data_IF_958963365472
#
_entry.id   IF_958963365472
#
_cell.length_a   1.000
_cell.length_b   1.000
_cell.length_c   1.000
_cell.angle_alpha   90.00
_cell.angle_beta   90.00
_cell.angle_gamma   90.00
#
_symmetry.space_group_name_H-M   'P 1'
#
loop_
_entity.id
_entity.type
_entity.pdbx_description
1 polymer ?
#
# COMPACT_ATOMS: atom_id res chain seq x y z
N UNK A 1 -31.69 -26.31 -2.91
CA UNK A 1 -31.30 -24.98 -2.82
C UNK A 1 -32.25 -24.64 -1.46
N UNK A 2 -31.60 -23.63 -0.90
CA UNK A 2 -32.10 -23.36 0.27
C UNK A 2 -32.03 -22.06 0.21
N UNK A 3 -33.84 -21.02 0.58
CA UNK A 3 -33.89 -20.10 0.54
C UNK A 3 -34.77 -19.41 1.55
N UNK A 4 -33.63 -18.19 2.57
CA UNK A 4 -33.70 -17.72 3.86
C UNK A 4 -34.09 -16.79 3.94
N UNK A 5 -35.61 -16.25 4.38
CA UNK A 5 -36.06 -14.75 4.50
C UNK A 5 -35.14 -13.81 5.38
N UNK A 6 -34.27 -14.77 6.28
CA UNK A 6 -33.96 -13.97 7.59
C UNK A 6 -32.22 -14.78 7.32
N UNK A 7 -31.58 -13.92 8.76
CA UNK A 7 -30.08 -14.05 8.95
C UNK A 7 -30.03 -15.84 8.57
N UNK A 8 -28.72 -15.95 8.30
CA UNK A 8 -28.22 -17.34 8.03
C UNK A 8 -27.28 -17.38 9.19
N UNK A 9 -27.49 -18.07 9.90
CA UNK A 9 -26.14 -18.38 11.18
C UNK A 9 -25.43 -19.90 11.24
N UNK A 10 -24.43 -19.49 10.97
CA UNK A 10 -23.50 -21.08 10.98
C UNK A 10 -22.45 -21.26 12.30
N UNK A 11 -22.51 -22.10 12.97
CA UNK A 11 -21.95 -22.35 13.97
C UNK A 11 -20.43 -22.58 14.13
N UNK A 12 -20.22 -22.46 13.34
CA UNK A 12 -18.62 -23.40 12.90
C UNK A 12 -18.09 -22.65 11.33
N UNK A 13 -17.02 -22.97 10.49
CA UNK A 13 -16.43 -22.28 9.26
C UNK A 13 -17.54 -22.67 8.51
N UNK A 14 -17.64 -21.55 7.51
CA UNK A 14 -18.56 -21.53 6.48
C UNK A 14 -17.93 -22.13 5.34
N UNK A 15 -18.24 -23.48 4.34
CA UNK A 15 -17.20 -24.15 3.68
C UNK A 15 -17.64 -23.65 2.18
N UNK A 16 -16.92 -23.26 1.02
CA UNK A 16 -17.33 -23.06 -0.05
C UNK A 16 -16.79 -24.24 -1.08
N UNK A 17 -17.23 -24.87 -1.93
CA UNK A 17 -16.60 -25.59 -2.83
C UNK A 17 -15.08 -24.23 -3.64
N UNK A 18 -15.74 -22.76 -3.72
CA UNK A 18 -14.54 -21.98 -4.40
C UNK A 18 -13.97 -21.24 -3.33
N UNK A 19 -13.06 -22.30 -2.73
CA UNK A 19 -12.12 -21.38 -1.63
C UNK A 19 -10.80 -21.62 -1.62
N UNK A 20 -10.35 -20.68 -2.79
CA UNK A 20 -8.90 -20.95 -3.21
C UNK A 20 -7.86 -19.80 -2.02
N UNK A 21 -7.11 -20.75 -1.79
CA UNK A 21 -6.42 -20.01 -0.94
C UNK A 21 -5.71 -18.37 -1.14
N UNK A 22 -5.95 -17.64 -0.07
CA UNK A 22 -5.19 -16.21 -0.60
C UNK A 22 -5.99 -15.29 -0.88
N UNK A 23 -7.20 -15.30 -1.46
CA UNK A 23 -8.56 -14.97 -1.92
C UNK A 23 -9.43 -14.52 -0.90
N UNK A 24 -10.59 -13.15 -1.10
CA UNK A 24 -11.18 -12.77 -0.61
C UNK A 24 -12.52 -12.92 -0.87
N UNK A 25 -13.76 -13.12 -0.49
CA UNK A 25 -15.16 -13.13 -0.62
C UNK A 25 -15.50 -11.43 -1.37
N UNK A 26 -16.10 -11.11 -2.55
CA UNK A 26 -16.68 -9.40 -3.17
C UNK A 26 -17.16 -9.94 -3.45
N UNK A 27 -18.85 -9.11 -3.20
CA UNK A 27 -20.22 -9.03 -3.57
C UNK A 27 -20.03 -8.57 -5.23
N UNK A 28 -20.53 -8.97 -6.07
CA UNK A 28 -20.49 -8.49 -7.85
C UNK A 28 -22.21 -8.03 -8.23
N UNK A 29 -22.93 -7.91 -7.01
CA UNK A 29 -24.02 -7.37 -7.52
C UNK A 29 -25.31 -8.49 -7.54
N UNK A 30 -24.82 -9.76 -7.50
CA UNK A 30 -25.45 -11.32 -7.82
C UNK A 30 -25.18 -12.15 -6.86
N UNK A 31 -24.11 -12.49 -6.14
CA UNK A 31 -23.53 -13.27 -5.42
C UNK A 31 -22.03 -12.27 -5.15
N UNK A 32 -21.60 -13.34 -3.61
CA UNK A 32 -20.08 -13.49 -3.49
C UNK A 32 -19.41 -13.83 -4.22
N UNK A 33 -18.17 -13.57 -5.39
CA UNK A 33 -17.37 -14.45 -5.61
C UNK A 33 -15.99 -14.12 -4.84
N UNK A 34 -15.09 -14.95 -5.18
CA UNK A 34 -13.74 -14.93 -4.46
C UNK A 34 -13.10 -13.97 -5.53
N UNK A 35 -12.52 -13.25 -5.02
CA UNK A 35 -11.36 -12.27 -5.94
C UNK A 35 -9.78 -12.23 -5.22
N UNK A 36 -8.85 -12.14 -5.51
CA UNK A 36 -7.74 -12.20 -5.26
C UNK A 36 -7.21 -10.64 -5.43
N UNK A 37 -6.63 -9.86 -4.02
CA UNK A 37 -6.13 -8.68 -3.61
C UNK A 37 -5.51 -8.32 -4.24
N UNK A 38 -4.97 -7.16 -5.02
CA UNK A 38 -4.41 -6.96 -6.23
C UNK A 38 -3.97 -5.15 -6.59
N UNK A 39 -3.28 -4.68 -7.31
CA UNK A 39 -2.76 -3.09 -7.37
C UNK A 39 -2.07 -2.64 -6.39
N UNK A 40 -2.48 -1.94 -5.09
CA UNK A 40 -1.57 -1.50 -4.09
C UNK A 40 -1.31 -2.43 -3.21
N UNK A 41 -1.84 -3.30 -3.06
CA UNK A 41 -1.77 -4.33 -1.93
C UNK A 41 -2.00 -6.01 -2.17
N UNK A 42 -1.46 -6.65 -2.10
CA UNK A 42 -1.70 -7.99 -1.80
C UNK A 42 -1.82 -8.67 -0.69
N UNK A 43 -3.21 -9.73 -0.51
CA UNK A 43 -2.80 -10.71 0.47
C UNK A 43 -2.55 -12.55 0.92
N UNK A 44 -1.63 -12.72 1.96
CA UNK A 44 -1.26 -13.75 2.08
C UNK A 44 -2.47 -14.55 2.72
N UNK A 45 -2.44 -16.19 2.65
CA UNK A 45 -3.44 -16.93 2.74
C UNK A 45 -3.80 -17.32 4.35
N UNK A 46 -2.62 -16.38 5.56
CA UNK A 46 -2.78 -16.47 6.46
C UNK A 46 -3.17 -14.94 7.24
N UNK A 47 -3.99 -14.27 5.94
CA UNK A 47 -4.03 -12.87 6.15
C UNK A 47 -3.30 -11.72 6.48
N UNK A 48 -2.14 -12.09 6.03
CA UNK A 48 -0.89 -11.16 5.97
C UNK A 48 -1.32 -10.02 4.61
N UNK A 49 -1.09 -8.69 4.91
CA UNK A 49 -1.51 -7.96 3.77
C UNK A 49 -0.08 -7.15 3.37
N UNK A 50 0.15 -7.12 1.94
CA UNK A 50 1.66 -6.53 1.92
C UNK A 50 1.43 -5.46 0.65
N UNK A 51 1.79 -4.20 1.01
CA UNK A 51 1.79 -3.40 0.30
C UNK A 51 2.62 -3.85 -1.34
N UNK A 52 2.04 -3.02 -2.07
CA UNK A 52 3.31 -3.18 -3.46
C UNK A 52 4.36 -2.11 -3.37
N UNK A 53 5.79 -2.20 -4.11
CA UNK A 53 6.46 -1.30 -3.68
C UNK A 53 6.15 -0.01 -4.38
N UNK A 54 6.20 1.46 -4.03
CA UNK A 54 6.36 2.64 -4.61
C UNK A 54 6.81 3.18 -5.58
N UNK A 55 8.03 2.38 -6.39
CA UNK A 55 9.17 2.82 -6.65
C UNK A 55 10.62 3.15 -6.13
N UNK A 56 10.23 3.06 -4.93
CA UNK A 56 11.23 4.27 -4.04
C UNK A 56 12.73 2.71 -3.30
N UNK A 57 13.46 3.05 -3.81
CA UNK A 57 14.53 1.95 -2.89
C UNK A 57 14.07 2.11 -1.30
N UNK A 58 14.62 1.52 -0.89
CA UNK A 58 14.46 1.79 0.65
C UNK A 58 15.77 1.91 1.13
N UNK A 59 15.97 2.82 1.39
CA UNK A 59 17.59 3.93 2.30
C UNK A 59 17.25 5.01 2.91
N UNK A 60 18.33 5.53 3.32
CA UNK A 60 18.07 7.32 4.18
C UNK A 60 18.35 8.22 2.88
N UNK A 61 17.49 9.04 2.36
CA UNK A 61 17.96 10.30 1.97
C UNK A 61 17.79 11.61 2.72
N UNK A 62 18.89 12.28 1.97
CA UNK A 62 19.71 13.07 2.71
C UNK A 62 19.39 14.87 2.13
N UNK A 63 18.64 15.44 2.32
CA UNK A 63 18.08 17.07 1.28
C UNK A 63 17.34 16.69 0.27
N UNK A 64 16.60 15.58 0.12
CA UNK A 64 15.73 14.87 -0.63
C UNK A 64 15.08 15.37 -1.09
N UNK A 65 14.81 15.17 -2.62
CA UNK A 65 13.55 15.63 -3.51
C UNK A 65 12.55 14.10 -3.40
N UNK A 66 11.69 14.92 -3.30
CA UNK A 66 10.12 13.37 -3.18
C UNK A 66 9.18 13.93 -4.14
N UNK A 67 8.93 12.67 -5.29
CA UNK A 67 7.47 12.82 -5.68
C UNK A 67 6.20 12.03 -5.01
N UNK A 68 5.28 12.57 -4.68
CA UNK A 68 3.97 11.47 -4.17
C UNK A 68 2.99 11.60 -5.15
N UNK A 69 2.32 10.48 -4.79
CA UNK A 69 1.23 10.44 -5.76
C UNK A 69 -0.21 10.76 -4.92
N UNK A 70 -1.10 10.81 -5.70
CA UNK A 70 -2.59 11.42 -5.25
C UNK A 70 -2.42 10.06 -3.80
N UNK A 71 -2.30 9.17 -3.89
CA UNK A 71 -2.62 8.79 -2.31
C UNK A 71 -1.84 8.98 -0.82
N UNK A 72 -0.68 9.93 -1.25
CA UNK A 72 0.75 10.27 -0.72
C UNK A 72 1.77 9.40 -0.13
N UNK A 73 1.75 8.04 -1.54
CA UNK A 73 3.21 7.65 -1.16
C UNK A 73 4.11 8.31 -1.78
N UNK A 74 5.26 8.09 -1.31
CA UNK A 74 6.50 8.78 -1.87
C UNK A 74 6.70 7.34 -3.44
N UNK A 75 6.38 8.18 -4.27
CA UNK A 75 6.72 7.49 -5.81
C UNK A 75 8.11 7.56 -6.95
N UNK A 76 9.00 8.75 -6.02
CA UNK A 76 11.04 8.61 -5.89
C UNK A 76 11.24 9.18 -5.23
N UNK A 77 12.69 9.03 -4.79
CA UNK A 77 13.34 9.84 -3.80
C UNK A 77 15.02 9.89 -4.16
N UNK A 78 15.51 10.96 -3.87
CA UNK A 78 16.65 11.03 -4.20
C UNK A 78 17.43 11.91 -3.39
N UNK A 79 18.89 11.75 -3.10
CA UNK A 79 19.61 12.63 -2.14
C UNK A 79 20.01 14.03 -2.44
N UNK A 80 19.99 14.99 -2.32
CA UNK A 80 20.40 16.51 -2.81
C UNK A 80 21.83 16.81 -2.37
N UNK A 81 22.23 17.80 -2.64
CA UNK A 81 23.29 18.27 -1.98
C UNK A 81 23.12 19.47 -0.91
N UNK A 82 23.72 18.88 0.59
CA UNK A 82 23.52 20.00 1.26
C UNK A 82 23.45 21.17 0.84
N UNK A 83 22.73 22.81 1.73
CA UNK A 83 23.07 23.56 1.69
C UNK A 83 23.68 24.13 2.47
N UNK A 84 24.43 25.69 2.54
CA UNK A 84 25.73 26.01 2.53
C UNK A 84 24.79 26.44 4.18
N UNK A 85 26.10 26.46 5.09
CA UNK A 85 25.78 26.88 6.76
C UNK A 85 26.18 28.21 6.66
N UNK A 86 24.81 28.65 7.49
CA UNK A 86 24.42 30.40 7.58
C UNK A 86 26.35 30.90 7.73
N UNK A 87 27.27 30.71 8.36
CA UNK A 87 28.49 31.38 8.71
C UNK A 87 29.32 31.34 7.03
N UNK A 88 29.16 29.77 6.48
CA UNK A 88 29.59 30.07 5.15
C UNK A 88 28.84 30.96 4.00
N UNK A 89 27.82 31.39 4.07
CA UNK A 89 26.92 31.97 3.21
C UNK A 89 27.17 33.19 3.48
N UNK A 90 27.69 33.85 4.87
CA UNK A 90 28.12 35.12 5.17
C UNK A 90 29.47 35.23 4.56
N UNK A 91 30.03 34.03 4.91
CA UNK A 91 31.70 34.48 4.45
C UNK A 91 31.71 34.83 3.15
N UNK A 92 31.16 33.52 1.87
CA UNK A 92 31.19 34.23 0.61
C UNK A 92 30.37 35.73 0.56
N UNK A 93 29.73 35.94 0.87
CA UNK A 93 28.81 37.33 0.77
C UNK A 93 29.81 38.60 0.76
N UNK A 94 30.56 38.52 2.51
CA UNK A 94 31.76 39.25 2.49
C UNK A 94 32.59 39.08 1.42
N UNK A 95 33.01 38.04 0.83
CA UNK A 95 34.11 38.53 -0.03
C UNK A 95 34.00 38.45 -1.69
N UNK A 96 32.60 38.37 -1.91
CA UNK A 96 32.11 39.31 -3.11
C UNK A 96 31.88 40.78 -2.51
#
# INVERSE_FOLDING_TARGET
NVSLQADLTVGALLKMPDNTSAKILVADGTSYQESAVSGDATIASGGALTLANSGVTAATYTNSTVAVDVKGRITSASSGTAGATAGFAVAMAIAL
#
